data_IF_154187185261
#
_entry.id   IF_154187185261
#
_cell.length_a   1.000
_cell.length_b   1.000
_cell.length_c   1.000
_cell.angle_alpha   90.00
_cell.angle_beta   90.00
_cell.angle_gamma   90.00
#
_symmetry.space_group_name_H-M   'P 1'
#
loop_
_entity.id
_entity.type
_entity.pdbx_description
1 polymer ?
#
# COMPACT_ATOMS: atom_id res chain seq x y z
N UNK A 1 10.73 -19.00 -4.54
CA UNK A 1 10.16 -20.53 -5.75
C UNK A 1 10.17 -21.37 -4.79
N UNK A 2 9.93 -21.72 -4.34
CA UNK A 2 9.36 -22.88 -3.14
C UNK A 2 8.06 -23.95 -4.20
N UNK A 3 8.78 -25.03 -4.03
CA UNK A 3 8.53 -26.10 -4.92
C UNK A 3 6.94 -26.61 -4.83
N UNK A 4 6.02 -25.95 -5.26
CA UNK A 4 4.74 -26.40 -5.65
C UNK A 4 4.40 -27.56 -6.10
N UNK A 5 5.63 -28.32 -6.39
CA UNK A 5 5.81 -29.70 -7.35
C UNK A 5 5.67 -31.01 -6.09
N UNK A 6 5.84 -30.40 -4.54
CA UNK A 6 5.70 -31.55 -3.67
C UNK A 6 4.30 -31.75 -3.42
N UNK A 7 3.84 -33.27 -3.77
CA UNK A 7 2.36 -33.87 -3.05
C UNK A 7 2.26 -33.03 -1.49
N UNK A 8 3.21 -32.68 -0.60
CA UNK A 8 2.99 -32.73 0.42
C UNK A 8 2.90 -31.01 1.08
N UNK A 9 2.53 -30.12 0.45
CA UNK A 9 2.04 -28.62 0.85
C UNK A 9 0.05 -28.86 0.75
N UNK A 10 0.17 -28.94 1.85
CA UNK A 10 -1.11 -28.66 2.15
C UNK A 10 -1.43 -26.81 2.29
N UNK A 11 -0.38 -26.42 2.96
CA UNK A 11 -0.48 -24.64 3.20
C UNK A 11 0.80 -24.19 2.64
N UNK A 12 0.35 -23.05 2.04
CA UNK A 12 1.14 -21.49 1.86
C UNK A 12 0.88 -20.43 2.40
N UNK A 13 1.65 -19.38 2.16
CA UNK A 13 1.72 -18.34 2.82
C UNK A 13 2.31 -17.19 1.38
N UNK A 14 1.09 -16.25 1.22
CA UNK A 14 1.31 -15.79 0.27
C UNK A 14 1.13 -13.77 0.42
N UNK A 15 2.05 -13.64 0.32
CA UNK A 15 2.40 -11.90 0.27
C UNK A 15 1.00 -11.30 -0.22
N UNK A 16 0.50 -10.22 -0.23
CA UNK A 16 -0.83 -9.50 -0.31
C UNK A 16 -0.67 -9.45 -1.78
N UNK A 17 0.82 -8.56 -2.60
CA UNK A 17 0.94 -8.15 -3.68
C UNK A 17 1.04 -9.34 -4.69
N UNK A 18 1.05 -10.52 -4.58
CA UNK A 18 1.21 -11.88 -5.39
C UNK A 18 -0.04 -12.47 -4.98
N UNK A 19 -0.75 -12.30 -4.38
CA UNK A 19 -1.94 -12.95 -4.28
C UNK A 19 -3.18 -13.37 -5.24
N UNK A 20 -2.93 -12.34 -6.11
CA UNK A 20 -3.47 -12.78 -7.87
C UNK A 20 -3.56 -13.74 -8.82
N UNK A 21 -1.93 -13.65 -8.22
CA UNK A 21 -1.14 -15.15 -8.64
C UNK A 21 -1.92 -16.31 -8.93
N UNK A 22 -1.67 -16.35 -7.32
CA UNK A 22 -2.48 -17.49 -6.74
C UNK A 22 -3.87 -18.19 -6.54
N UNK A 23 -4.27 -17.11 -6.60
CA UNK A 23 -6.25 -17.22 -6.76
C UNK A 23 -6.57 -17.63 -8.00
N UNK A 24 -5.99 -17.16 -8.89
CA UNK A 24 -6.31 -16.89 -10.56
C UNK A 24 -5.80 -18.60 -11.31
N UNK A 25 -4.76 -18.97 -9.93
CA UNK A 25 -4.23 -20.45 -10.59
C UNK A 25 -5.26 -21.92 -9.80
N UNK A 26 -5.12 -23.07 -10.37
CA UNK A 26 -5.31 -24.30 -9.63
C UNK A 26 -4.46 -24.37 -8.49
N UNK A 27 -3.49 -23.68 -7.71
CA UNK A 27 -2.61 -24.26 -6.55
C UNK A 27 -3.21 -23.33 -5.80
N UNK A 28 -4.56 -23.08 -5.84
CA UNK A 28 -5.45 -22.51 -4.47
C UNK A 28 -7.08 -23.01 -4.85
N UNK A 29 -7.32 -23.43 -3.37
CA UNK A 29 -8.70 -23.42 -3.68
C UNK A 29 -9.69 -23.34 -2.97
N UNK A 30 -11.08 -23.86 -2.76
CA UNK A 30 -11.89 -22.86 -2.53
C UNK A 30 -12.56 -23.26 -0.92
N UNK A 31 -11.80 -22.07 0.13
CA UNK A 31 -11.85 -21.99 1.42
C UNK A 31 -13.00 -22.70 1.90
N UNK A 32 -14.52 -22.44 1.65
CA UNK A 32 -15.75 -22.66 2.15
C UNK A 32 -15.84 -24.05 1.60
N UNK A 33 -15.67 -24.23 0.61
CA UNK A 33 -16.12 -25.51 0.19
C UNK A 33 -15.76 -27.00 0.03
N UNK A 34 -14.28 -26.69 -0.39
CA UNK A 34 -13.34 -28.09 0.19
C UNK A 34 -12.50 -27.75 1.06
N UNK A 35 -12.14 -26.86 2.37
CA UNK A 35 -11.65 -26.92 3.35
C UNK A 35 -12.45 -26.69 4.46
N UNK A 36 -14.20 -26.19 4.47
CA UNK A 36 -15.26 -26.36 5.04
C UNK A 36 -15.31 -25.09 5.94
N UNK A 37 -14.67 -24.12 5.91
CA UNK A 37 -14.73 -22.76 6.62
C UNK A 37 -16.02 -21.98 6.17
N UNK A 38 -16.94 -21.56 7.14
CA UNK A 38 -17.79 -20.94 7.62
C UNK A 38 -17.79 -19.57 7.34
N UNK A 39 -19.04 -19.01 6.95
CA UNK A 39 -19.30 -17.55 7.04
C UNK A 39 -18.95 -16.86 8.62
N UNK A 40 -19.33 -17.64 9.44
CA UNK A 40 -18.95 -17.82 11.16
C UNK A 40 -17.22 -17.57 10.88
N UNK A 41 -16.87 -18.05 10.82
CA UNK A 41 -15.37 -18.36 10.92
C UNK A 41 -14.80 -17.20 10.02
N UNK A 42 -14.87 -16.72 8.87
CA UNK A 42 -14.18 -15.83 8.27
C UNK A 42 -15.17 -14.42 8.65
N UNK A 43 -16.11 -14.23 9.33
CA UNK A 43 -17.00 -12.76 9.91
C UNK A 43 -16.06 -12.17 10.60
N UNK A 44 -14.68 -11.98 11.17
CA UNK A 44 -13.60 -11.26 11.67
C UNK A 44 -12.88 -10.53 10.89
N UNK A 45 -12.84 -10.98 9.45
CA UNK A 45 -11.92 -10.69 8.46
C UNK A 45 -12.45 -9.67 8.01
N UNK A 46 -11.35 -8.91 7.86
CA UNK A 46 -11.60 -7.39 6.95
C UNK A 46 -12.09 -7.67 5.71
N UNK A 47 -13.07 -6.77 4.66
CA UNK A 47 -13.79 -6.82 3.55
C UNK A 47 -12.81 -6.70 2.29
N UNK A 48 -11.82 -6.04 2.69
CA UNK A 48 -10.50 -5.72 1.69
C UNK A 48 -9.71 -7.40 1.40
N UNK A 49 -9.27 -7.62 2.68
CA UNK A 49 -8.47 -8.84 2.90
C UNK A 49 -8.98 -10.18 2.48
N UNK A 50 -10.66 -10.06 2.72
CA UNK A 50 -11.39 -10.97 1.65
C UNK A 50 -11.28 -11.04 0.21
N UNK A 51 -11.30 -9.55 -0.62
CA UNK A 51 -11.53 -9.70 -1.51
C UNK A 51 -10.19 -9.59 -2.45
N UNK A 52 -8.62 -9.44 -2.10
CA UNK A 52 -7.21 -9.91 -2.27
C UNK A 52 -7.61 -10.91 -2.97
N UNK A 53 -8.21 -11.89 -1.90
CA UNK A 53 -7.99 -13.79 -2.07
C UNK A 53 -9.06 -14.20 -2.62
N UNK A 54 -10.02 -13.49 -3.06
CA UNK A 54 -10.88 -14.07 -3.96
C UNK A 54 -10.91 -14.18 -4.92
N UNK A 55 -11.43 -14.90 -6.38
CA UNK A 55 -11.40 -14.53 -7.69
C UNK A 55 -13.03 -15.00 -8.07
N UNK A 56 -13.75 -14.26 -9.03
CA UNK A 56 -14.74 -14.84 -9.58
C UNK A 56 -16.21 -15.04 -8.12
N UNK A 57 -15.94 -14.34 -7.15
CA UNK A 57 -16.54 -14.79 -5.80
C UNK A 57 -16.77 -15.71 -5.30
N UNK A 58 -15.39 -16.78 -5.31
CA UNK A 58 -14.85 -17.76 -4.66
C UNK A 58 -13.51 -17.05 -3.80
N UNK A 59 -13.83 -17.38 -2.81
CA UNK A 59 -12.55 -17.17 -1.72
C UNK A 59 -11.35 -18.19 -1.54
N UNK A 60 -10.49 -17.95 -1.81
CA UNK A 60 -9.26 -19.19 -2.56
C UNK A 60 -8.44 -18.81 -1.08
N UNK A 61 -8.64 -18.03 -0.17
CA UNK A 61 -7.30 -17.93 0.88
C UNK A 61 -7.88 -17.32 1.67
N UNK A 62 -7.50 -17.54 3.13
CA UNK A 62 -7.61 -16.77 4.57
C UNK A 62 -6.51 -15.64 5.24
N UNK A 63 -6.74 -14.32 5.69
CA UNK A 63 -5.42 -13.79 6.61
C UNK A 63 -5.51 -13.69 7.91
N UNK A 64 -4.28 -14.08 8.73
CA UNK A 64 -4.33 -14.07 9.99
C UNK A 64 -3.60 -12.49 10.05
N UNK A 65 -3.72 -11.51 9.09
CA UNK A 65 -3.52 -10.08 9.62
C UNK A 65 -3.65 -9.11 9.12
N UNK A 66 -3.88 -7.39 9.33
CA UNK A 66 -4.37 -6.68 8.42
C UNK A 66 -3.14 -5.37 8.97
N UNK A 67 -1.77 -5.01 7.45
CA UNK A 67 -0.95 -4.14 7.68
C UNK A 67 -1.63 -2.77 6.75
N UNK A 68 -2.17 -1.68 7.59
CA UNK A 68 -2.75 -0.48 7.38
C UNK A 68 -1.41 0.12 7.24
N UNK A 69 -1.32 0.73 6.13
CA UNK A 69 -0.74 1.65 5.95
C UNK A 69 -1.09 3.51 6.71
N UNK A 70 0.62 3.80 7.19
CA UNK A 70 0.22 4.98 8.34
C UNK A 70 1.36 5.91 7.67
N UNK A 71 0.79 7.08 8.26
CA UNK A 71 2.12 8.01 8.29
C UNK A 71 2.59 8.50 9.25
N UNK A 72 3.89 8.43 9.34
CA UNK A 72 4.18 8.31 10.62
C UNK A 72 5.31 9.34 10.60
N UNK A 73 5.52 10.26 11.92
CA UNK A 73 6.04 11.63 12.02
C UNK A 73 7.04 12.11 13.46
N UNK A 74 7.98 12.85 13.20
CA UNK A 74 8.91 13.05 14.38
C UNK A 74 8.43 14.27 14.98
N UNK A 75 7.63 14.12 16.31
CA UNK A 75 7.32 14.90 17.24
C UNK A 75 7.52 16.23 17.43
N UNK A 76 9.03 16.17 17.54
CA UNK A 76 9.90 17.32 17.84
C UNK A 76 9.90 18.06 16.78
N UNK A 77 10.14 17.46 15.81
CA UNK A 77 10.12 18.13 13.89
C UNK A 77 8.73 18.89 13.91
N UNK A 78 7.71 18.44 13.88
CA UNK A 78 6.36 18.74 13.90
C UNK A 78 6.42 20.34 15.17
N UNK A 79 6.62 19.66 16.08
CA UNK A 79 6.31 20.73 16.75
C UNK A 79 7.14 21.96 16.32
N UNK A 80 8.51 22.08 16.46
CA UNK A 80 9.29 22.97 16.18
C UNK A 80 9.03 23.84 14.33
N UNK A 81 8.19 23.21 13.42
CA UNK A 81 7.98 23.45 12.45
C UNK A 81 7.14 23.97 11.96
N UNK A 82 6.05 23.36 12.70
CA UNK A 82 4.44 23.33 12.57
C UNK A 82 3.52 24.01 13.39
N UNK A 83 4.30 24.12 14.35
CA UNK A 83 4.03 24.40 15.71
C UNK A 83 3.21 23.78 16.83
N UNK A 84 3.05 22.41 16.31
CA UNK A 84 2.03 21.59 17.25
C UNK A 84 2.56 20.33 17.08
N UNK A 85 2.35 19.47 18.05
CA UNK A 85 3.08 17.98 17.94
C UNK A 85 1.97 16.93 17.91
N UNK A 86 0.31 17.85 18.12
CA UNK A 86 -0.70 16.65 18.23
C UNK A 86 -0.97 16.46 16.99
N UNK A 87 -1.69 15.15 17.10
CA UNK A 87 -1.67 14.20 16.04
C UNK A 87 -2.84 15.06 14.84
N UNK A 88 -4.09 14.83 15.46
CA UNK A 88 -4.99 16.05 15.04
C UNK A 88 -4.61 17.20 14.21
N UNK A 89 -4.02 17.81 15.34
CA UNK A 89 -3.75 19.33 14.32
C UNK A 89 -2.49 18.81 13.11
N UNK A 90 -2.08 18.04 13.19
CA UNK A 90 -0.86 17.66 11.97
C UNK A 90 -1.80 16.99 10.95
N UNK A 91 -2.89 15.99 11.47
CA UNK A 91 -3.30 15.28 10.26
C UNK A 91 -4.21 16.80 9.28
N UNK A 92 -4.35 17.61 10.19
CA UNK A 92 -5.65 18.91 9.62
C UNK A 92 -4.83 19.84 8.59
N UNK A 93 -3.13 19.70 8.87
CA UNK A 93 -2.29 20.10 8.16
C UNK A 93 -1.59 19.45 6.74
N UNK A 94 -2.09 18.11 6.80
CA UNK A 94 -1.64 17.09 5.84
C UNK A 94 -2.69 16.37 5.29
N UNK A 95 -3.94 17.34 5.62
CA UNK A 95 -5.12 16.19 4.93
C UNK A 95 -5.15 16.17 3.36
N UNK A 96 -4.88 16.90 2.42
CA UNK A 96 -4.40 16.46 0.90
C UNK A 96 -3.11 16.63 0.50
N UNK A 97 -2.91 16.39 -0.98
CA UNK A 97 -1.78 16.39 -1.32
C UNK A 97 -1.32 17.96 -1.65
N UNK A 98 -1.64 19.07 -1.53
CA UNK A 98 -1.66 19.98 -1.75
C UNK A 98 -1.31 20.92 -0.18
N UNK A 99 -1.53 20.77 0.65
CA UNK A 99 -1.14 20.54 2.27
C UNK A 99 0.04 20.21 2.12
N UNK A 100 -0.09 18.48 2.18
CA UNK A 100 1.30 18.11 1.73
C UNK A 100 2.49 18.70 1.56
N UNK A 101 2.18 19.12 -0.03
CA UNK A 101 3.49 19.61 -0.52
C UNK A 101 3.77 20.98 0.46
N UNK A 102 2.61 21.92 0.48
CA UNK A 102 2.80 23.21 1.67
C UNK A 102 3.84 22.46 2.92
N UNK A 103 3.61 21.49 3.47
CA UNK A 103 4.46 20.86 4.40
C UNK A 103 5.48 20.96 4.22
N UNK A 104 6.16 19.79 3.12
CA UNK A 104 7.09 19.97 2.54
C UNK A 104 7.66 21.56 2.38
N UNK A 105 7.56 21.84 1.50
CA UNK A 105 8.10 23.18 1.73
C UNK A 105 8.85 23.66 2.90
N UNK A 106 7.57 23.90 3.97
CA UNK A 106 8.04 24.44 5.33
C UNK A 106 9.13 23.82 5.89
N UNK A 107 9.29 22.16 6.04
CA UNK A 107 10.73 21.30 6.77
C UNK A 107 11.78 21.55 5.82
N UNK A 108 11.85 21.67 4.33
CA UNK A 108 12.92 22.15 3.79
C UNK A 108 13.65 23.30 3.97
N UNK A 109 13.04 24.31 4.27
CA UNK A 109 13.07 25.70 4.41
C UNK A 109 13.60 25.62 5.88
N UNK A 110 13.15 24.49 7.02
CA UNK A 110 13.69 24.50 7.95
C UNK A 110 15.05 23.73 8.23
N UNK A 111 15.30 22.79 7.14
CA UNK A 111 16.37 21.83 7.24
C UNK A 111 16.49 20.90 7.19
N UNK A 112 14.80 19.95 7.25
CA UNK A 112 14.25 18.79 7.48
C UNK A 112 13.68 18.29 6.11
N UNK A 113 13.75 17.17 5.78
CA UNK A 113 13.04 16.80 4.17
C UNK A 113 11.75 15.83 5.09
N UNK A 114 10.85 15.72 4.12
CA UNK A 114 9.55 15.53 4.04
C UNK A 114 9.38 13.92 4.03
N UNK A 115 10.01 13.53 3.51
CA UNK A 115 10.35 11.98 2.70
C UNK A 115 11.77 11.56 3.11
N UNK A 116 11.79 10.05 3.22
CA UNK A 116 12.67 9.48 2.95
C UNK A 116 13.37 8.70 1.49
N UNK A 117 12.40 8.48 0.75
CA UNK A 117 12.42 8.31 -0.67
C UNK A 117 11.23 8.80 -1.15
N UNK A 118 11.23 8.02 -3.03
CA UNK A 118 10.52 8.21 -3.97
C UNK A 118 9.53 7.38 -3.21
N UNK A 119 9.23 5.91 -2.62
CA UNK A 119 8.79 4.79 -2.10
C UNK A 119 8.34 5.56 -1.61
N UNK A 120 7.91 6.37 -0.50
CA UNK A 120 7.30 6.49 0.76
C UNK A 120 5.75 6.77 0.59
N UNK A 121 5.67 7.84 -0.69
CA UNK A 121 4.13 7.64 -1.04
C UNK A 121 3.37 6.81 -2.06
N UNK A 122 4.27 5.69 -2.58
CA UNK A 122 3.64 5.36 -3.93
C UNK A 122 2.56 4.58 -3.05
N UNK A 123 2.07 3.52 -1.98
CA UNK A 123 1.10 3.00 -1.93
C UNK A 123 -0.32 4.19 -1.77
N UNK A 124 -0.15 5.39 -1.62
CA UNK A 124 -0.88 6.29 -0.96
C UNK A 124 -1.43 6.45 -2.25
N UNK A 125 -0.74 6.53 -3.82
CA UNK A 125 -1.42 6.76 -4.72
C UNK A 125 -1.72 5.14 -5.65
N UNK A 126 -1.07 4.32 -5.35
CA UNK A 126 -1.22 2.90 -6.14
C UNK A 126 -2.33 2.08 -5.48
N UNK A 127 -2.80 2.30 -3.86
CA UNK A 127 -3.56 1.53 -3.37
C UNK A 127 -5.04 2.52 -4.28
N UNK A 128 -5.09 4.06 -4.90
CA UNK A 128 -6.40 4.26 -5.17
C UNK A 128 -6.37 4.57 -6.71
N UNK A 129 -5.76 3.44 -7.53
CA UNK A 129 -6.10 3.79 -9.02
C UNK A 129 -7.31 2.94 -9.11
N UNK A 130 -7.90 3.29 -10.70
CA UNK A 130 -9.00 2.82 -11.37
C UNK A 130 -9.56 1.72 -11.96
N UNK A 131 -7.70 1.27 -12.63
CA UNK A 131 -7.92 0.36 -13.21
C UNK A 131 -6.36 -0.50 -13.17
N UNK A 132 -6.23 -1.35 -13.48
CA UNK A 132 -4.90 -2.48 -13.51
C UNK A 132 -4.06 -1.37 -14.36
N UNK A 133 -3.05 -2.19 -14.71
CA UNK A 133 -1.90 -1.56 -15.52
C UNK A 133 -1.92 -2.11 -16.82
N UNK A 134 -2.29 -3.38 -17.32
CA UNK A 134 -2.80 -3.92 -18.29
C UNK A 134 -4.31 -3.86 -18.53
N UNK A 135 -4.89 -3.34 -19.68
CA UNK A 135 -6.53 -3.46 -19.97
C UNK A 135 -6.55 -4.11 -21.42
N UNK A 136 -7.08 -5.20 -21.30
CA UNK A 136 -6.91 -6.24 -22.46
C UNK A 136 -5.51 -6.39 -23.36
N UNK A 137 -4.81 -5.98 -24.06
CA UNK A 137 -3.49 -6.23 -24.32
C UNK A 137 -2.62 -4.85 -24.59
N UNK A 138 -2.91 -3.92 -23.78
CA UNK A 138 -2.23 -2.36 -23.21
C UNK A 138 -2.05 -1.82 -22.15
N UNK A 139 -0.98 -1.07 -21.82
CA UNK A 139 -0.40 -0.90 -20.57
C UNK A 139 -1.16 0.64 -20.46
N UNK A 140 -1.66 0.75 -19.43
CA UNK A 140 -2.53 1.94 -19.43
C UNK A 140 -1.58 2.32 -17.61
N UNK A 141 -1.13 3.34 -17.55
CA UNK A 141 -0.77 4.23 -16.61
C UNK A 141 -1.97 5.02 -15.81
N UNK A 142 -2.32 4.87 -15.00
CA UNK A 142 -3.66 5.33 -14.36
C UNK A 142 -2.66 6.94 -13.89
N UNK A 143 -4.03 7.79 -13.90
CA UNK A 143 -3.56 8.81 -13.45
C UNK A 143 -2.84 8.92 -12.18
N UNK A 144 -3.29 8.39 -11.33
CA UNK A 144 -3.17 8.41 -9.79
C UNK A 144 -1.84 7.99 -9.82
N UNK A 145 -0.85 6.97 -10.75
CA UNK A 145 0.14 6.81 -10.71
C UNK A 145 1.02 8.12 -11.53
N UNK A 146 0.42 8.75 -12.56
CA UNK A 146 1.64 9.71 -12.95
C UNK A 146 1.30 11.12 -11.57
N UNK A 147 0.45 11.58 -11.31
CA UNK A 147 0.16 11.94 -10.12
C UNK A 147 1.76 11.88 -8.96
N UNK A 148 1.85 10.67 -9.03
CA UNK A 148 2.95 9.89 -8.04
C UNK A 148 4.38 10.11 -8.90
N UNK A 149 4.19 10.32 -10.15
CA UNK A 149 5.59 10.23 -10.57
C UNK A 149 6.09 11.97 -10.99
N UNK A 150 4.78 12.50 -10.82
CA UNK A 150 4.97 13.72 -10.77
C UNK A 150 5.88 14.33 -9.75
N UNK A 151 5.08 14.37 -8.60
CA UNK A 151 5.38 14.44 -6.88
C UNK A 151 7.01 14.32 -7.04
N UNK A 152 7.25 12.76 -6.70
CA UNK A 152 8.68 12.00 -6.79
C UNK A 152 9.21 12.94 -7.81
N UNK A 153 9.17 13.25 -8.97
CA UNK A 153 10.43 14.10 -10.22
C UNK A 153 10.27 15.33 -8.89
N UNK A 154 9.80 16.42 -8.59
CA UNK A 154 9.50 17.60 -7.78
C UNK A 154 9.92 17.44 -6.82
N UNK A 155 9.75 16.61 -6.07
CA UNK A 155 10.41 16.27 -4.35
C UNK A 155 12.03 16.03 -4.73
N UNK A 156 12.31 15.12 -5.77
CA UNK A 156 14.00 14.97 -5.98
C UNK A 156 14.69 16.59 -6.71
N UNK A 157 13.87 17.28 -7.44
CA UNK A 157 14.44 18.35 -7.68
C UNK A 157 14.33 19.83 -6.60
N UNK A 158 13.49 19.62 -5.76
CA UNK A 158 13.59 20.88 -4.74
C UNK A 158 13.99 20.23 -3.37
N UNK A 159 14.78 19.25 -3.01
CA UNK A 159 15.30 18.42 -2.74
C UNK A 159 14.29 18.14 -1.09
N UNK A 160 13.09 17.71 -1.58
CA UNK A 160 12.52 17.55 -0.09
C UNK A 160 12.56 15.77 0.29
N UNK A 161 12.73 14.92 -0.05
CA UNK A 161 13.34 14.01 0.32
C UNK A 161 14.84 13.66 0.69
N UNK A 162 15.07 12.32 1.49
CA UNK A 162 16.55 12.44 1.22
C UNK A 162 17.16 11.48 0.36
N UNK A 163 16.65 10.89 -0.64
CA UNK A 163 17.11 10.23 -1.72
C UNK A 163 17.76 8.73 -1.80
N UNK A 164 16.75 7.89 -0.46
CA UNK A 164 17.11 6.94 -0.02
C UNK A 164 16.20 5.77 -0.95
N UNK A 165 16.67 4.68 -1.55
CA UNK A 165 15.67 3.77 -1.95
C UNK A 165 15.64 2.64 -1.07
N UNK A 166 14.47 2.08 -0.86
CA UNK A 166 14.50 0.61 -0.25
C UNK A 166 15.26 0.06 -0.92
N UNK A 167 16.22 -0.23 0.02
CA UNK A 167 17.43 -1.81 -0.52
C UNK A 167 16.17 -3.28 -0.25
N UNK A 168 16.33 -3.74 -1.63
CA UNK A 168 15.27 -5.01 -1.35
C UNK A 168 16.16 -6.21 -1.53
#
# INVERSE_FOLDING_TARGET
NTCIDDDKVDLFLIEADYASKYVKSDNSIDVKKTVGLTDEDLKQQYDYTKKIVSENGIQKGVTWQATPGLFAYRRSIAKKVLGTDDPDQVQKQLKDWDKFDQVAQKMNAAGYKMLSGYDDSYRAFSNNVSHPWVVGNKIVIDENIKKWIRQTKEYAQKDYNNHTNRKR
#
